data_IF_867308029089
#
_entry.id   IF_867308029089
#
_cell.length_a   1.000
_cell.length_b   1.000
_cell.length_c   1.000
_cell.angle_alpha   90.00
_cell.angle_beta   90.00
_cell.angle_gamma   90.00
#
_symmetry.space_group_name_H-M   'P 1'
#
loop_
_entity.id
_entity.type
_entity.pdbx_description
1 polymer ?
#
# COMPACT_ATOMS: atom_id res chain seq x y z
N UNK A 1 38.71 -16.57 86.65
CA UNK A 1 37.33 -17.39 87.40
C UNK A 1 37.03 -17.30 86.35
N UNK A 2 36.72 -18.67 85.42
CA UNK A 2 35.86 -18.96 84.62
C UNK A 2 33.92 -18.59 85.21
N UNK A 3 33.32 -17.85 84.80
CA UNK A 3 31.74 -18.07 84.64
C UNK A 3 31.36 -19.56 83.94
N UNK A 4 31.38 -20.44 84.97
CA UNK A 4 30.06 -21.41 84.68
C UNK A 4 29.05 -21.38 83.89
N UNK A 5 29.00 -21.50 82.40
CA UNK A 5 27.96 -20.76 82.00
C UNK A 5 27.01 -22.11 82.70
N UNK A 6 26.06 -21.37 82.87
CA UNK A 6 24.17 -22.16 83.25
C UNK A 6 23.53 -22.70 82.41
N UNK A 7 23.43 -23.95 82.59
CA UNK A 7 22.64 -24.85 81.70
C UNK A 7 21.21 -23.84 81.30
N UNK A 8 20.42 -23.19 80.19
CA UNK A 8 19.33 -23.04 79.84
C UNK A 8 18.33 -23.52 80.80
N UNK A 9 17.56 -22.43 81.31
CA UNK A 9 16.16 -23.09 81.80
C UNK A 9 15.64 -23.77 81.07
N UNK A 10 14.80 -24.83 81.81
CA UNK A 10 14.07 -26.18 80.91
C UNK A 10 12.81 -25.66 81.02
N UNK A 11 12.07 -26.16 79.15
CA UNK A 11 10.73 -25.42 79.34
C UNK A 11 9.80 -26.48 80.11
N UNK A 12 9.02 -25.84 80.55
CA UNK A 12 7.29 -26.73 81.38
C UNK A 12 7.04 -27.39 79.83
N UNK A 13 6.59 -29.24 80.33
CA UNK A 13 5.78 -29.31 79.20
C UNK A 13 4.64 -28.60 78.28
N UNK A 14 3.64 -27.42 79.31
CA UNK A 14 2.77 -27.21 78.93
C UNK A 14 3.45 -25.94 77.90
N UNK A 15 4.62 -25.06 78.09
CA UNK A 15 5.03 -24.33 77.03
C UNK A 15 5.70 -24.91 75.93
N UNK A 16 5.76 -25.89 75.95
CA UNK A 16 6.31 -27.20 74.65
C UNK A 16 5.28 -27.50 73.46
N UNK A 17 3.94 -27.95 74.59
CA UNK A 17 2.54 -28.31 74.10
C UNK A 17 2.37 -26.67 73.37
N UNK A 18 1.89 -25.66 73.63
CA UNK A 18 1.86 -24.23 73.18
C UNK A 18 2.56 -24.09 71.89
N UNK A 19 3.78 -24.26 71.91
CA UNK A 19 4.81 -23.38 71.06
C UNK A 19 4.89 -24.53 69.56
N UNK A 20 4.47 -26.16 70.01
CA UNK A 20 3.68 -26.93 69.08
C UNK A 20 2.64 -26.65 68.59
N UNK A 21 1.50 -26.45 68.98
CA UNK A 21 0.60 -25.87 68.70
C UNK A 21 0.52 -24.74 67.35
N UNK A 22 1.02 -23.60 68.17
CA UNK A 22 1.37 -22.76 67.72
C UNK A 22 2.44 -22.93 66.16
N UNK A 23 3.14 -23.90 66.24
CA UNK A 23 4.21 -24.69 64.99
C UNK A 23 3.03 -24.85 64.18
N UNK A 24 2.28 -26.13 64.27
CA UNK A 24 1.29 -26.38 63.54
C UNK A 24 0.25 -25.77 62.53
N UNK A 25 -0.50 -24.78 63.28
CA UNK A 25 -1.50 -23.85 63.24
C UNK A 25 -0.15 -22.83 62.04
N UNK A 26 1.29 -22.37 62.16
CA UNK A 26 1.72 -21.51 61.26
C UNK A 26 1.80 -22.57 60.38
N UNK A 27 2.24 -24.15 59.88
CA UNK A 27 2.88 -25.06 58.96
C UNK A 27 1.69 -25.36 58.24
N UNK A 28 0.24 -25.10 58.67
CA UNK A 28 -1.23 -25.57 58.26
C UNK A 28 -1.82 -24.29 57.36
N UNK A 29 -1.24 -22.74 57.91
CA UNK A 29 -1.26 -21.80 57.32
C UNK A 29 -0.17 -21.48 55.58
N UNK A 30 0.32 -22.05 55.96
CA UNK A 30 1.82 -21.61 55.02
C UNK A 30 1.59 -22.97 54.01
N UNK A 31 0.53 -23.89 54.11
CA UNK A 31 0.36 -25.29 53.53
C UNK A 31 -0.62 -24.92 52.94
N UNK A 32 -1.84 -24.00 53.26
CA UNK A 32 -3.29 -23.15 52.31
C UNK A 32 -2.52 -22.10 52.10
N UNK A 33 -1.45 -21.43 52.24
CA UNK A 33 -1.47 -19.79 51.35
C UNK A 33 -0.28 -21.03 50.21
N UNK A 34 0.63 -21.84 50.15
CA UNK A 34 1.08 -22.80 49.00
C UNK A 34 0.02 -22.79 47.98
N UNK A 35 -0.54 -23.55 48.80
CA UNK A 35 -1.52 -24.61 47.44
C UNK A 35 -2.52 -23.44 46.87
N UNK A 36 -3.10 -22.24 47.53
CA UNK A 36 -3.75 -20.97 47.05
C UNK A 36 -3.18 -20.85 46.12
N UNK A 37 -1.53 -20.39 46.15
CA UNK A 37 -0.61 -19.79 45.24
C UNK A 37 -0.58 -20.67 43.93
N UNK A 38 -0.29 -22.03 44.48
CA UNK A 38 -0.12 -23.09 43.45
C UNK A 38 -1.60 -22.61 42.49
N UNK A 39 -2.80 -22.92 42.99
CA UNK A 39 -4.14 -22.90 42.01
C UNK A 39 -4.40 -21.42 41.64
N UNK A 40 -3.58 -20.75 42.28
CA UNK A 40 -4.18 -19.11 41.11
C UNK A 40 -2.98 -18.92 40.50
N UNK A 41 -1.74 -19.64 39.81
CA UNK A 41 -0.44 -19.67 39.10
C UNK A 41 -0.99 -20.58 37.90
N UNK A 42 -2.14 -21.39 38.64
CA UNK A 42 -2.70 -22.62 37.28
C UNK A 42 -3.31 -21.92 36.83
N UNK A 43 -4.45 -21.37 37.17
CA UNK A 43 -5.36 -20.31 36.97
C UNK A 43 -5.10 -19.36 35.91
N UNK A 44 -4.14 -18.63 36.27
CA UNK A 44 -3.18 -17.39 35.66
C UNK A 44 -2.67 -18.05 33.87
N UNK A 45 -1.84 -19.08 34.31
CA UNK A 45 -1.28 -20.27 32.87
C UNK A 45 -2.75 -20.31 32.18
N UNK A 46 -3.43 -21.06 32.17
CA UNK A 46 -4.50 -21.04 31.57
C UNK A 46 -5.45 -19.94 31.04
N UNK A 47 -5.65 -19.13 31.88
CA UNK A 47 -6.31 -17.61 31.04
C UNK A 47 -5.12 -16.98 30.33
N UNK A 48 -3.91 -17.17 30.38
CA UNK A 48 -2.95 -16.60 29.41
C UNK A 48 -2.67 -17.40 28.25
N UNK A 49 -2.99 -18.45 28.38
CA UNK A 49 -2.90 -19.46 27.19
C UNK A 49 -4.31 -19.35 26.26
N UNK A 50 -5.34 -18.99 26.77
CA UNK A 50 -6.39 -18.80 26.10
C UNK A 50 -6.56 -17.67 25.43
N UNK A 51 -5.92 -16.44 26.32
CA UNK A 51 -5.96 -15.28 25.72
C UNK A 51 -4.73 -14.89 24.63
N UNK A 52 -3.78 -15.68 24.63
CA UNK A 52 -2.82 -15.66 23.52
C UNK A 52 -3.08 -16.39 22.67
N UNK A 53 -3.86 -17.47 22.61
CA UNK A 53 -4.15 -18.35 21.34
C UNK A 53 -5.02 -17.58 20.52
N UNK A 54 -6.16 -16.78 21.09
CA UNK A 54 -7.15 -15.95 20.53
C UNK A 54 -6.74 -14.93 19.99
N UNK A 55 -5.79 -13.84 20.83
CA UNK A 55 -5.22 -13.09 20.15
C UNK A 55 -4.18 -13.68 19.08
N UNK A 56 -3.64 -14.76 18.32
CA UNK A 56 -2.95 -15.45 17.84
C UNK A 56 -3.64 -15.26 16.48
N UNK A 57 -5.10 -16.09 16.83
CA UNK A 57 -5.73 -16.09 15.59
C UNK A 57 -6.49 -15.15 15.05
N UNK A 58 -7.11 -14.12 15.96
CA UNK A 58 -7.17 -12.68 15.74
C UNK A 58 -6.25 -12.29 15.09
N UNK A 59 -5.20 -12.32 14.73
CA UNK A 59 -4.10 -11.24 14.17
C UNK A 59 -3.63 -11.88 13.26
N UNK A 60 -3.74 -13.16 12.91
CA UNK A 60 -3.98 -14.46 11.76
C UNK A 60 -5.09 -13.88 11.11
N UNK A 61 -6.27 -14.07 11.26
CA UNK A 61 -6.80 -13.57 10.27
C UNK A 61 -6.93 -12.26 9.65
N UNK A 62 -6.81 -11.38 10.58
CA UNK A 62 -6.84 -10.11 10.00
C UNK A 62 -5.23 -9.86 9.31
N UNK A 63 -4.43 -10.63 9.01
CA UNK A 63 -3.23 -10.61 8.28
C UNK A 63 -3.67 -11.59 6.80
N UNK A 64 -4.67 -12.19 7.16
CA UNK A 64 -4.97 -12.89 5.73
C UNK A 64 -6.13 -12.18 5.06
N UNK A 65 -6.75 -11.44 5.50
CA UNK A 65 -7.78 -10.34 5.25
C UNK A 65 -6.82 -8.95 4.23
N UNK A 66 -5.55 -9.11 5.47
CA UNK A 66 -4.99 -7.86 4.44
C UNK A 66 -4.24 -8.53 3.03
N UNK A 67 -4.04 -9.78 3.31
CA UNK A 67 -3.00 -10.16 2.23
C UNK A 67 -3.95 -10.35 1.01
N UNK A 68 -5.47 -10.47 1.23
CA UNK A 68 -6.34 -10.77 -0.09
C UNK A 68 -6.55 -9.33 -0.27
N UNK A 69 -6.74 -8.26 0.28
CA UNK A 69 -6.91 -7.10 0.32
C UNK A 69 -5.85 -6.79 -0.92
N UNK A 70 -4.48 -6.51 0.05
CA UNK A 70 -3.43 -6.13 -0.83
C UNK A 70 -3.28 -7.02 -2.37
N UNK A 71 -3.57 -7.69 -2.59
CA UNK A 71 -3.35 -9.34 -3.22
C UNK A 71 -4.60 -8.41 -4.43
N UNK A 72 -5.50 -8.17 -4.25
CA UNK A 72 -6.38 -7.63 -5.31
C UNK A 72 -6.17 -6.31 -5.31
N UNK A 73 -5.94 -5.31 -4.92
CA UNK A 73 -5.41 -3.90 -5.22
C UNK A 73 -4.32 -3.74 -6.05
N UNK A 74 -3.18 -4.66 -5.75
CA UNK A 74 -2.19 -5.35 -6.87
C UNK A 74 -2.71 -5.17 -8.52
N UNK A 75 -3.22 -6.60 -7.96
CA UNK A 75 -4.34 -7.21 -9.37
C UNK A 75 -5.04 -5.79 -10.14
N UNK A 76 -5.72 -5.01 -9.46
CA UNK A 76 -6.13 -3.62 -10.50
C UNK A 76 -5.57 -2.87 -10.48
N UNK A 77 -4.31 -2.53 -9.83
CA UNK A 77 -3.29 -1.74 -10.54
C UNK A 77 -3.02 -2.08 -11.88
N UNK A 78 -2.49 -3.16 -11.61
CA UNK A 78 -1.25 -3.67 -12.82
C UNK A 78 -2.74 -4.45 -14.21
N UNK A 79 -3.99 -4.89 -13.72
CA UNK A 79 -4.75 -4.87 -14.89
C UNK A 79 -4.93 -3.03 -15.76
N UNK A 80 -4.43 -1.98 -14.74
CA UNK A 80 -5.23 -0.52 -14.91
C UNK A 80 -3.55 0.36 -15.70
N UNK A 81 -2.69 -0.19 -15.31
CA UNK A 81 -1.51 -0.05 -16.00
C UNK A 81 -1.37 -0.69 -16.99
N UNK A 82 -1.57 -1.84 -17.59
CA UNK A 82 -2.09 -2.33 -19.11
C UNK A 82 -2.80 -1.64 -19.74
N UNK A 83 -3.98 -1.47 -19.57
CA UNK A 83 -4.78 -0.67 -19.64
C UNK A 83 -4.36 0.50 -20.28
N UNK A 84 -3.57 1.52 -19.32
CA UNK A 84 -3.02 3.04 -19.64
C UNK A 84 -2.01 2.92 -20.67
N UNK A 85 -1.30 1.74 -20.31
CA UNK A 85 -0.18 2.01 -21.79
C UNK A 85 -0.91 1.44 -23.12
N UNK A 86 -1.67 0.69 -23.13
CA UNK A 86 -2.39 0.46 -24.51
C UNK A 86 -3.11 1.78 -25.04
N UNK A 87 -4.00 2.41 -24.04
CA UNK A 87 -4.46 3.82 -24.70
C UNK A 87 -3.44 4.78 -24.91
N UNK A 88 -1.93 4.52 -24.24
CA UNK A 88 -1.34 5.82 -24.64
C UNK A 88 -0.21 5.25 -25.78
N UNK A 89 -0.31 4.26 -26.13
CA UNK A 89 0.03 3.87 -27.48
C UNK A 89 -0.97 3.81 -28.70
N UNK A 90 -1.98 4.17 -28.72
CA UNK A 90 -3.12 4.26 -29.26
C UNK A 90 -3.42 5.97 -29.84
N UNK A 91 -2.88 6.80 -28.68
CA UNK A 91 -2.35 8.14 -28.66
C UNK A 91 -1.56 8.35 -29.30
N UNK A 92 -0.45 7.76 -29.33
CA UNK A 92 0.69 7.98 -29.76
C UNK A 92 0.67 8.06 -31.70
N UNK A 93 -0.57 6.93 -31.77
CA UNK A 93 -0.86 6.59 -33.57
C UNK A 93 -1.49 7.51 -33.76
N UNK A 94 -2.45 7.89 -33.26
CA UNK A 94 -3.13 9.31 -33.10
C UNK A 94 -2.61 10.38 -33.51
N UNK A 95 -1.38 10.86 -32.79
CA UNK A 95 -0.75 11.53 -32.66
C UNK A 95 0.07 11.77 -33.94
N UNK A 96 0.55 10.92 -34.41
CA UNK A 96 1.36 10.75 -35.92
C UNK A 96 0.24 10.92 -36.84
N UNK A 97 -0.99 10.18 -37.21
CA UNK A 97 -1.63 10.39 -38.00
C UNK A 97 -2.72 12.07 -37.98
N UNK A 98 -2.66 13.13 -36.94
CA UNK A 98 -2.64 14.62 -36.51
C UNK A 98 -1.71 14.90 -37.29
N UNK A 99 -0.22 15.13 -37.09
CA UNK A 99 0.63 15.69 -37.49
C UNK A 99 0.96 15.36 -39.10
N UNK A 100 0.65 14.23 -39.86
CA UNK A 100 0.17 13.57 -41.14
C UNK A 100 -0.40 14.56 -41.96
N UNK A 101 -1.77 14.83 -41.13
CA UNK A 101 -3.19 15.02 -41.76
C UNK A 101 -3.01 16.72 -41.80
N UNK A 102 -2.52 17.81 -40.28
CA UNK A 102 -2.18 18.71 -40.71
C UNK A 102 -1.09 18.99 -42.10
N UNK A 103 0.07 18.14 -42.19
CA UNK A 103 1.03 18.38 -42.88
C UNK A 103 0.00 18.24 -44.33
N UNK A 104 -0.40 17.45 -44.69
CA UNK A 104 -1.24 16.92 -46.17
C UNK A 104 -2.26 18.43 -46.41
N UNK A 105 -2.53 18.92 -45.22
CA UNK A 105 -3.13 20.19 -45.70
C UNK A 105 -2.63 21.54 -45.86
N UNK A 106 -1.31 21.21 -45.86
CA UNK A 106 -0.31 23.00 -46.45
C UNK A 106 -0.27 23.22 -47.81
N UNK A 107 0.32 22.16 -48.82
CA UNK A 107 -0.27 22.01 -50.13
C UNK A 107 -1.78 22.61 -50.44
N UNK A 108 -2.85 21.80 -50.14
CA UNK A 108 -4.24 22.87 -50.93
C UNK A 108 -4.26 24.04 -50.63
N UNK A 109 -3.70 24.37 -49.02
CA UNK A 109 -4.02 25.82 -48.91
C UNK A 109 -3.05 26.28 -49.70
N UNK A 110 -1.27 26.48 -49.89
CA UNK A 110 -0.78 26.94 -50.79
C UNK A 110 -1.17 27.21 -52.01
N UNK A 111 -2.02 25.94 -52.84
CA UNK A 111 -2.67 26.49 -54.06
C UNK A 111 -3.82 27.14 -54.36
N UNK A 112 -4.58 27.16 -52.76
CA UNK A 112 -5.76 27.99 -52.93
C UNK A 112 -5.46 29.23 -53.09
N UNK A 113 -4.33 29.89 -52.15
CA UNK A 113 -3.61 31.07 -52.16
C UNK A 113 -2.75 31.50 -52.88
N UNK A 114 -2.36 30.86 -53.87
CA UNK A 114 -2.04 30.63 -55.22
C UNK A 114 -2.80 31.11 -56.53
N UNK A 115 -3.91 30.61 -56.41
CA UNK A 115 -4.97 30.68 -57.35
C UNK A 115 -5.32 32.07 -56.89
N UNK A 116 -5.88 32.56 -55.75
CA UNK A 116 -5.99 34.35 -55.10
C UNK A 116 -5.01 34.80 -55.91
N UNK A 117 -3.78 34.50 -55.20
CA UNK A 117 -2.92 36.17 -55.80
C UNK A 117 -2.90 36.19 -57.76
N UNK A 118 -3.21 34.99 -58.19
CA UNK A 118 -3.47 35.22 -59.81
C UNK A 118 -4.33 36.24 -60.18
N UNK A 119 -5.37 35.67 -59.39
CA UNK A 119 -6.68 36.47 -59.99
C UNK A 119 -6.56 38.15 -59.19
N UNK A 120 -5.93 38.22 -58.71
CA UNK A 120 -5.36 39.56 -58.19
C UNK A 120 -5.06 40.31 -59.70
N UNK A 121 -4.11 39.13 -59.81
CA UNK A 121 -3.06 40.16 -60.68
C UNK A 121 -4.09 40.83 -62.22
N UNK A 122 -5.53 40.50 -62.45
CA UNK A 122 -5.92 40.54 -63.11
C UNK A 122 -6.13 41.55 -63.36
N UNK A 123 -6.38 42.58 -64.83
CA UNK A 123 -6.75 43.68 -64.83
C UNK A 123 -7.54 44.43 -65.60
N UNK A 124 -8.38 45.70 -65.59
CA UNK A 124 -9.26 46.69 -66.07
C UNK A 124 -10.42 45.79 -65.61
N UNK A 125 -11.15 45.40 -66.86
CA UNK A 125 -12.53 44.68 -66.44
C UNK A 125 -12.72 43.15 -65.71
N UNK A 126 -11.54 42.59 -66.36
CA UNK A 126 -11.46 41.19 -65.26
C UNK A 126 -10.97 40.93 -64.08
N UNK A 127 -10.57 42.16 -63.72
CA UNK A 127 -10.69 42.28 -62.27
C UNK A 127 -11.90 42.17 -61.46
N UNK A 128 -12.47 40.94 -61.51
CA UNK A 128 -13.95 40.72 -60.60
C UNK A 128 -13.56 39.85 -59.38
N UNK A 129 -14.74 40.27 -58.46
CA UNK A 129 -14.76 38.98 -57.85
C UNK A 129 -15.94 37.95 -58.19
N UNK A 130 -15.25 37.49 -59.09
CA UNK A 130 -16.39 36.00 -59.59
C UNK A 130 -16.66 34.79 -58.58
N UNK A 131 -17.55 33.85 -59.12
CA UNK A 131 -18.36 32.63 -58.24
C UNK A 131 -16.57 32.26 -57.93
N UNK A 132 -15.78 31.90 -58.74
CA UNK A 132 -14.28 31.15 -58.40
C UNK A 132 -13.17 31.72 -57.15
N UNK A 133 -13.22 33.00 -57.48
CA UNK A 133 -12.97 34.03 -56.39
C UNK A 133 -13.47 33.33 -54.63
N UNK A 134 -14.95 33.54 -55.44
CA UNK A 134 -16.09 33.39 -53.97
C UNK A 134 -15.74 31.99 -53.35
N UNK A 135 -15.63 30.69 -53.90
CA UNK A 135 -15.42 29.85 -54.28
C UNK A 135 -13.97 29.21 -53.00
N UNK A 136 -13.01 30.34 -53.90
CA UNK A 136 -11.68 29.92 -53.72
C UNK A 136 -11.20 30.35 -52.11
N UNK A 137 -11.90 31.67 -51.94
CA UNK A 137 -11.83 32.31 -50.78
C UNK A 137 -12.48 31.23 -49.20
N UNK A 138 -13.67 30.46 -50.06
CA UNK A 138 -14.35 29.75 -48.78
C UNK A 138 -13.24 28.33 -49.10
N UNK A 139 -12.76 27.61 -49.90
CA UNK A 139 -11.77 26.76 -49.64
C UNK A 139 -11.04 27.10 -48.41
N UNK A 140 -10.07 28.35 -48.52
CA UNK A 140 -8.98 28.70 -48.26
C UNK A 140 -9.34 28.87 -46.59
N UNK A 141 -10.64 29.55 -46.12
CA UNK A 141 -11.72 29.52 -44.80
C UNK A 141 -11.48 28.04 -44.38
N UNK A 142 -12.10 27.33 -45.21
CA UNK A 142 -12.28 25.93 -44.41
C UNK A 142 -10.90 25.15 -44.65
N UNK A 143 -9.98 25.29 -44.76
CA UNK A 143 -8.47 24.53 -45.14
C UNK A 143 -7.72 25.03 -43.38
N UNK A 144 -8.19 26.29 -43.53
CA UNK A 144 -7.50 26.75 -42.51
C UNK A 144 -8.43 26.51 -41.06
N UNK A 145 -9.79 26.38 -41.29
CA UNK A 145 -10.44 25.83 -39.66
C UNK A 145 -10.89 24.10 -39.60
N UNK A 146 -10.06 23.19 -40.56
CA UNK A 146 -9.53 22.27 -40.48
C UNK A 146 -8.09 22.43 -39.87
N UNK A 147 -6.93 22.91 -40.16
CA UNK A 147 -5.71 22.94 -39.81
C UNK A 147 -5.62 23.66 -38.00
N UNK A 148 -6.51 24.12 -37.63
CA UNK A 148 -7.06 24.93 -36.50
C UNK A 148 -7.50 23.67 -35.11
N UNK A 149 -8.55 23.10 -35.35
CA UNK A 149 -9.15 22.10 -35.06
C UNK A 149 -7.59 21.28 -34.93
N UNK A 150 -7.03 20.34 -36.38
CA UNK A 150 -6.46 19.37 -36.00
C UNK A 150 -4.96 19.83 -35.05
N UNK A 151 -4.77 21.27 -35.11
CA UNK A 151 -3.43 21.61 -34.22
C UNK A 151 -4.05 21.98 -32.74
N UNK A 152 -5.25 21.98 -31.92
CA UNK A 152 -6.25 22.06 -31.22
C UNK A 152 -5.87 20.43 -30.44
N UNK A 153 -6.58 19.94 -31.53
CA UNK A 153 -6.65 17.73 -30.77
C UNK A 153 -5.06 17.79 -30.68
N UNK A 154 -4.12 17.82 -31.58
CA UNK A 154 -3.01 17.81 -31.20
C UNK A 154 -2.54 17.98 -30.13
N UNK A 155 -2.80 19.23 -29.57
CA UNK A 155 -2.44 19.62 -28.44
C UNK A 155 -2.86 18.93 -27.11
N UNK A 156 -4.60 18.38 -27.41
CA UNK A 156 -5.25 17.91 -26.59
C UNK A 156 -4.15 15.98 -26.15
N UNK A 157 -4.20 15.40 -27.01
CA UNK A 157 -3.38 14.58 -27.53
C UNK A 157 -2.12 14.58 -26.77
N UNK A 158 -1.41 15.44 -26.91
CA UNK A 158 -0.20 15.96 -26.04
C UNK A 158 -0.06 15.78 -24.87
N UNK A 159 -0.91 16.69 -24.62
CA UNK A 159 -1.29 17.05 -23.02
C UNK A 159 -2.02 15.40 -22.19
N UNK A 160 -2.70 14.76 -23.20
CA UNK A 160 -2.91 13.22 -22.56
C UNK A 160 -2.23 12.17 -22.15
N UNK A 161 -1.54 12.72 -23.38
CA UNK A 161 0.16 11.46 -23.39
C UNK A 161 0.88 11.85 -22.48
N UNK A 162 0.82 12.63 -22.06
CA UNK A 162 1.68 13.38 -20.89
C UNK A 162 1.36 12.69 -19.10
N UNK A 163 -0.22 13.32 -19.32
CA UNK A 163 -0.82 13.33 -18.45
C UNK A 163 -0.77 11.27 -18.01
N UNK A 164 -0.66 10.70 -19.23
CA UNK A 164 -0.47 9.13 -18.72
C UNK A 164 0.69 8.65 -18.49
N UNK A 165 1.26 9.27 -18.87
CA UNK A 165 3.06 8.71 -18.27
C UNK A 165 3.21 9.28 -16.68
N UNK A 166 2.78 10.24 -16.06
CA UNK A 166 2.88 10.73 -15.28
C UNK A 166 1.84 9.79 -14.21
N UNK A 167 0.59 9.32 -14.65
CA UNK A 167 -0.28 8.29 -13.84
C UNK A 167 0.52 6.76 -13.95
N UNK A 168 0.90 6.58 -14.69
CA UNK A 168 1.74 5.52 -15.24
C UNK A 168 2.94 5.11 -13.95
N UNK A 169 3.93 6.03 -13.88
CA UNK A 169 4.77 6.19 -13.05
C UNK A 169 4.16 6.32 -11.60
N UNK A 170 3.51 6.79 -10.90
CA UNK A 170 2.75 6.57 -10.06
C UNK A 170 2.07 5.45 -9.71
N UNK A 171 1.78 4.82 -10.47
CA UNK A 171 0.74 3.09 -11.10
C UNK A 171 1.84 2.26 -9.81
N UNK A 172 3.25 2.36 -11.22
CA UNK A 172 4.27 1.73 -10.89
C UNK A 172 5.46 1.85 -10.05
N UNK A 173 5.31 2.81 -9.18
CA UNK A 173 5.66 2.93 -7.92
C UNK A 173 5.14 2.27 -6.64
N UNK A 174 3.88 2.60 -6.57
CA UNK A 174 2.84 2.18 -5.80
C UNK A 174 2.62 0.54 -5.69
N UNK A 175 2.87 -0.40 -7.33
CA UNK A 175 2.79 -1.68 -7.57
C UNK A 175 4.41 -2.31 -6.58
N UNK A 176 5.40 -1.43 -7.16
CA UNK A 176 6.73 -1.23 -6.52
C UNK A 176 6.32 -2.23 -4.75
N UNK A 177 5.51 -0.60 -4.04
CA UNK A 177 5.58 -0.79 -2.50
C UNK A 177 4.75 -1.90 -2.12
N UNK A 178 3.43 -1.99 -2.74
CA UNK A 178 2.86 -3.09 -2.57
C UNK A 178 3.30 -4.55 -2.28
N UNK A 179 4.25 -4.72 -3.52
CA UNK A 179 5.53 -6.27 -3.80
C UNK A 179 5.97 -6.43 -2.72
N UNK A 180 6.31 -5.14 -2.11
CA UNK A 180 7.43 -5.08 -1.03
C UNK A 180 6.10 -5.49 0.31
N UNK A 181 4.83 -4.95 0.44
CA UNK A 181 4.18 -5.45 1.72
C UNK A 181 3.61 -6.45 1.71
N UNK A 182 3.35 -6.90 0.59
CA UNK A 182 2.81 -8.56 0.25
C UNK A 182 3.63 -9.67 0.69
N UNK A 183 5.41 -9.13 -0.13
CA UNK A 183 6.40 -9.78 0.58
C UNK A 183 6.61 -10.04 2.00
N UNK A 184 6.79 -9.12 2.78
CA UNK A 184 6.44 -8.96 4.01
C UNK A 184 5.62 -9.48 5.11
N UNK A 185 4.07 -9.79 4.35
CA UNK A 185 3.20 -10.07 5.16
C UNK A 185 2.94 -11.53 4.64
N UNK A 186 3.51 -11.82 3.53
CA UNK A 186 3.73 -13.26 3.05
C UNK A 186 4.23 -14.06 4.43
N UNK A 187 5.92 -13.30 4.70
CA UNK A 187 6.60 -13.92 5.67
C UNK A 187 5.72 -13.85 7.18
N UNK A 188 5.10 -12.81 7.05
CA UNK A 188 4.74 -12.66 8.66
C UNK A 188 3.48 -13.96 8.55
N UNK A 189 2.56 -14.35 7.56
CA UNK A 189 1.62 -15.40 7.81
C UNK A 189 2.17 -16.70 8.05
N UNK A 190 3.56 -16.93 7.12
CA UNK A 190 4.20 -17.87 7.86
C UNK A 190 4.95 -18.50 8.64
N UNK A 191 4.94 -17.24 9.60
CA UNK A 191 5.50 -17.35 11.29
C UNK A 191 4.51 -18.36 12.01
N UNK A 192 4.97 -19.00 13.05
CA UNK A 192 4.05 -20.05 13.91
C UNK A 192 5.14 -20.20 14.58
N UNK A 193 4.51 -21.11 16.12
CA UNK A 193 5.24 -21.15 17.11
C UNK A 193 6.28 -22.01 17.01
N UNK A 194 6.36 -22.58 16.06
CA UNK A 194 7.87 -23.55 15.76
C UNK A 194 9.11 -22.81 14.85
N UNK A 195 8.68 -21.17 15.04
CA UNK A 195 8.83 -20.40 13.74
C UNK A 195 10.67 -20.43 14.58
N UNK A 196 12.10 -20.25 13.58
CA UNK A 196 13.27 -19.80 14.17
C UNK A 196 13.22 -18.89 14.87
N UNK A 197 14.60 -18.51 15.90
CA UNK A 197 14.60 -17.89 16.96
C UNK A 197 13.65 -17.22 17.87
N UNK A 198 12.65 -17.80 17.86
CA UNK A 198 11.85 -18.16 19.55
C UNK A 198 12.44 -18.24 20.50
N UNK A 199 12.26 -17.65 21.50
CA UNK A 199 12.92 -17.62 22.34
C UNK A 199 12.85 -16.79 24.06
N UNK A 200 12.73 -17.02 24.82
CA UNK A 200 12.21 -16.34 26.13
C UNK A 200 13.12 -15.26 26.26
N UNK A 201 12.57 -13.72 26.88
CA UNK A 201 13.10 -13.12 27.04
C UNK A 201 14.34 -12.76 28.07
N UNK A 202 15.83 -12.67 27.58
CA UNK A 202 17.14 -12.89 28.37
C UNK A 202 16.81 -12.33 30.15
N UNK A 203 15.45 -11.54 30.19
CA UNK A 203 15.12 -11.25 31.42
C UNK A 203 14.40 -12.27 32.75
N UNK A 204 13.95 -13.61 31.44
CA UNK A 204 12.92 -14.17 32.36
C UNK A 204 13.58 -15.33 33.28
N UNK A 205 12.66 -15.32 34.42
CA UNK A 205 13.36 -15.96 35.80
C UNK A 205 13.36 -17.51 35.36
N UNK A 206 14.73 -17.95 35.56
CA UNK A 206 14.91 -19.21 35.34
C UNK A 206 15.26 -19.83 36.57
N UNK A 207 14.11 -20.83 36.93
CA UNK A 207 14.50 -21.62 37.77
C UNK A 207 15.12 -22.66 37.28
N UNK A 208 16.34 -22.90 38.15
CA UNK A 208 17.41 -24.02 38.09
C UNK A 208 16.74 -25.08 39.38
N UNK A 209 16.90 -26.08 38.45
CA UNK A 209 16.28 -27.66 39.01
C UNK A 209 16.77 -27.81 40.22
#
# INVERSE_FOLDING_TARGET
MAKLLQPPPKFLPSEWHLANKNQYHRAEAQRSRSERLVAESQRLVDEIEKTTRKSQSDAEKKLEQRLEEVRFWKKEQDDKLEQLVYVTEDLLTYQTRLVKALESMKEPLHITQMCLEYREKRVGIDLVRDEVEQELVKEAEVIRGVMALLTRTLEEVSEQIRLNRSARYNLEKDLKDKFVALTIDDICLSLNNNSPNIHYSEKAVRVEP
#
